data_IF_221543829092
#
_entry.id   IF_221543829092
#
_cell.length_a   1.000
_cell.length_b   1.000
_cell.length_c   1.000
_cell.angle_alpha   90.00
_cell.angle_beta   90.00
_cell.angle_gamma   90.00
#
_symmetry.space_group_name_H-M   'P 1'
#
loop_
_entity.id
_entity.type
_entity.pdbx_description
1 polymer ?
#
# COMPACT_ATOMS: atom_id res chain seq x y z
N UNK A 1 -0.03 -3.15 -20.76
CA UNK A 1 1.00 -3.17 -19.38
C UNK A 1 0.40 -3.99 -18.69
N UNK A 2 1.48 -4.18 -17.22
CA UNK A 2 0.56 -4.89 -16.60
C UNK A 2 -0.10 -3.63 -15.53
N UNK A 3 -1.57 -4.24 -15.30
CA UNK A 3 -2.22 -2.57 -14.86
C UNK A 3 -2.75 -3.75 -13.34
N UNK A 4 -2.75 -4.68 -13.07
CA UNK A 4 -2.82 -5.18 -11.67
C UNK A 4 -2.33 -6.37 -11.24
N UNK A 5 -1.91 -6.10 -10.01
CA UNK A 5 -1.38 -7.75 -9.97
C UNK A 5 -2.08 -7.98 -8.04
N UNK A 6 -2.29 -8.91 -8.38
CA UNK A 6 -2.32 -9.94 -7.18
C UNK A 6 -1.65 -10.72 -7.15
N UNK A 7 -0.69 -10.50 -5.75
CA UNK A 7 0.62 -11.38 -5.33
C UNK A 7 0.33 -11.64 -3.71
N UNK A 8 -1.18 -12.62 -3.56
CA UNK A 8 -1.27 -12.95 -2.06
C UNK A 8 -0.47 -13.92 -1.96
N UNK A 9 0.03 -14.25 -0.75
CA UNK A 9 0.52 -15.14 0.00
C UNK A 9 1.75 -15.65 -0.56
N UNK A 10 2.85 -15.27 -1.43
CA UNK A 10 3.30 -15.15 -2.06
C UNK A 10 4.78 -15.14 -1.79
N UNK A 11 5.11 -14.70 -0.36
CA UNK A 11 6.14 -14.57 0.19
C UNK A 11 7.17 -13.27 -0.02
N UNK A 12 6.64 -12.37 -0.72
CA UNK A 12 7.52 -11.16 -1.38
C UNK A 12 8.11 -10.56 -0.86
N UNK A 13 9.19 -10.13 -1.42
CA UNK A 13 10.52 -9.24 -0.78
C UNK A 13 10.17 -8.09 -0.74
N UNK A 14 10.74 -7.02 0.04
CA UNK A 14 11.41 -5.73 -0.18
C UNK A 14 11.81 -5.56 -1.70
N UNK A 15 13.29 -6.29 -2.47
CA UNK A 15 13.29 -6.02 -3.20
C UNK A 15 12.68 -6.56 -4.45
N UNK A 16 11.55 -7.37 -4.43
CA UNK A 16 10.54 -7.50 -5.79
C UNK A 16 9.54 -6.48 -5.60
N UNK A 17 9.56 -5.59 -4.41
CA UNK A 17 8.61 -4.21 -4.36
C UNK A 17 9.29 -3.49 -5.06
N UNK A 18 10.62 -3.01 -4.99
CA UNK A 18 11.89 -2.30 -5.75
C UNK A 18 11.85 -2.64 -6.98
N UNK A 19 11.92 -3.71 -7.15
CA UNK A 19 11.71 -3.93 -8.82
C UNK A 19 10.70 -3.98 -9.85
N UNK A 20 9.51 -4.28 -9.20
CA UNK A 20 7.95 -4.01 -9.48
C UNK A 20 7.78 -2.36 -9.28
N UNK A 21 8.52 -1.42 -8.56
CA UNK A 21 8.21 -0.37 -8.69
C UNK A 21 9.39 0.70 -9.95
N UNK A 22 9.90 0.16 -9.78
CA UNK A 22 11.26 0.34 -10.72
C UNK A 22 10.57 0.54 -12.69
N UNK A 23 10.27 -0.77 -12.46
CA UNK A 23 9.36 -1.33 -13.90
C UNK A 23 7.69 -0.73 -13.98
N UNK A 24 6.42 -0.15 -13.42
CA UNK A 24 5.83 0.01 -12.83
C UNK A 24 5.97 1.69 -13.63
N UNK A 25 5.60 1.97 -15.03
CA UNK A 25 4.76 3.52 -15.64
C UNK A 25 4.41 3.82 -15.01
N UNK A 26 3.92 5.86 -14.85
CA UNK A 26 2.67 6.59 -14.55
C UNK A 26 1.51 5.97 -14.77
N UNK A 27 0.80 5.87 -14.49
CA UNK A 27 -0.45 5.56 -14.96
C UNK A 27 -0.73 3.59 -14.84
N UNK A 28 0.60 3.21 -14.77
CA UNK A 28 0.46 1.67 -15.46
C UNK A 28 -0.61 0.53 -14.52
N UNK A 29 0.35 0.68 -13.23
CA UNK A 29 -0.15 0.35 -12.78
C UNK A 29 -1.48 0.37 -11.25
N UNK A 30 -2.42 -0.28 -11.41
CA UNK A 30 -3.62 0.96 -10.81
C UNK A 30 -4.04 -0.16 -9.62
N UNK A 31 -4.15 -1.68 -9.82
CA UNK A 31 -4.16 -2.02 -8.44
C UNK A 31 -3.11 -2.89 -7.86
N UNK A 32 -2.83 -3.32 -6.94
CA UNK A 32 -2.03 -4.12 -6.12
C UNK A 32 -2.33 -4.85 -4.88
N UNK A 33 -2.18 -5.79 -5.14
CA UNK A 33 -2.88 -7.03 -3.68
C UNK A 33 -1.06 -7.62 -3.21
N UNK A 34 -1.21 -6.89 -2.26
CA UNK A 34 0.33 -7.62 -1.34
C UNK A 34 -0.15 -8.64 0.04
N UNK A 35 -1.77 -8.71 0.11
CA UNK A 35 -1.83 -9.37 0.98
C UNK A 35 -1.44 -10.54 1.56
N UNK A 36 -1.71 -11.09 3.03
CA UNK A 36 -0.57 -12.00 3.59
C UNK A 36 0.93 -12.03 3.51
N UNK A 37 1.55 -10.98 3.11
CA UNK A 37 3.05 -10.78 2.39
C UNK A 37 3.37 -10.05 4.17
N UNK A 38 4.13 -10.46 5.21
CA UNK A 38 4.54 -9.39 6.44
C UNK A 38 5.77 -9.50 6.29
N UNK A 39 6.85 -9.91 5.41
CA UNK A 39 8.34 -10.30 4.86
C UNK A 39 8.86 -8.51 4.21
N UNK A 40 8.06 -7.97 3.54
CA UNK A 40 8.35 -6.16 2.55
C UNK A 40 9.39 -5.63 3.31
N UNK A 41 9.01 -5.54 4.64
CA UNK A 41 10.44 -4.83 5.53
C UNK A 41 9.60 -2.89 4.79
N UNK A 42 10.59 -2.29 5.60
CA UNK A 42 10.90 -0.89 5.62
C UNK A 42 10.81 -0.32 4.21
N UNK A 43 11.93 -0.77 3.51
CA UNK A 43 12.16 -0.97 1.77
C UNK A 43 10.47 -1.10 0.76
N UNK A 44 10.71 -2.28 1.14
CA UNK A 44 9.38 -3.15 0.26
C UNK A 44 8.22 -1.82 0.63
N UNK A 45 7.69 -1.85 1.94
CA UNK A 45 6.85 -0.60 2.13
C UNK A 45 7.26 0.66 1.72
N UNK A 46 8.13 1.03 1.59
CA UNK A 46 8.73 1.89 1.13
C UNK A 46 8.41 2.85 -0.55
N UNK A 47 8.62 1.36 -1.71
CA UNK A 47 8.70 1.08 -2.72
C UNK A 47 6.84 1.00 -2.99
N UNK A 48 6.48 0.24 -1.73
CA UNK A 48 4.23 0.38 -2.24
C UNK A 48 4.67 1.59 -2.05
N UNK A 49 4.40 2.88 -0.65
CA UNK A 49 4.13 4.12 -0.87
C UNK A 49 4.62 5.11 -2.45
N UNK A 50 5.18 4.65 -2.97
CA UNK A 50 5.96 5.01 -3.91
C UNK A 50 5.18 5.13 -5.48
N UNK A 51 4.90 3.80 -5.19
CA UNK A 51 3.61 3.23 -6.41
C UNK A 51 2.36 4.62 -6.58
N UNK A 52 1.79 4.74 -5.05
CA UNK A 52 0.45 5.70 -5.12
C UNK A 52 0.43 7.07 -5.72
N UNK A 53 1.59 7.56 -5.82
CA UNK A 53 1.54 8.81 -6.51
C UNK A 53 1.84 8.71 -8.46
N UNK A 54 2.49 7.19 -8.45
CA UNK A 54 2.61 6.61 -9.68
C UNK A 54 1.00 6.41 -10.18
N UNK A 55 -0.15 6.92 -9.95
CA UNK A 55 -1.55 6.23 -10.08
C UNK A 55 -2.25 4.71 -9.72
N UNK A 56 -1.41 4.19 -8.74
CA UNK A 56 -2.14 3.22 -7.76
C UNK A 56 -3.52 3.77 -7.39
N UNK A 57 -4.64 3.48 -7.78
CA UNK A 57 -5.84 3.46 -7.15
C UNK A 57 -6.65 2.75 -6.06
N UNK A 58 -6.16 0.85 -6.15
CA UNK A 58 -6.37 0.51 -5.34
C UNK A 58 -5.45 -0.64 -4.65
N UNK A 59 -5.26 -0.57 -2.92
CA UNK A 59 -3.97 -1.27 -2.21
C UNK A 59 -5.01 -1.95 -1.21
N UNK A 60 -4.41 -3.66 -1.00
CA UNK A 60 -4.98 -4.61 -0.33
C UNK A 60 -3.49 -4.84 0.18
N UNK A 61 -3.83 -4.67 1.35
CA UNK A 61 -2.14 -4.91 2.06
C UNK A 61 -2.96 -5.97 3.70
N UNK A 62 -3.76 -6.51 3.47
CA UNK A 62 -4.23 -7.21 4.57
C UNK A 62 -3.21 -8.01 4.95
N UNK A 63 -3.16 -8.30 6.09
CA UNK A 63 -2.17 -9.20 7.52
C UNK A 63 -1.14 -9.22 7.02
N UNK A 64 -0.56 -7.56 6.73
CA UNK A 64 0.77 -7.51 6.19
C UNK A 64 1.81 -7.15 7.79
N UNK A 65 1.17 -7.25 8.46
CA UNK A 65 2.42 -6.55 9.68
C UNK A 65 2.17 -4.91 9.24
N UNK A 66 1.49 -4.29 9.44
CA UNK A 66 1.39 -2.74 8.61
C UNK A 66 2.16 -2.22 10.42
N UNK A 67 2.82 -0.82 9.99
CA UNK A 67 3.33 -0.14 10.98
C UNK A 67 2.83 1.22 10.81
N UNK A 68 2.55 1.95 12.19
CA UNK A 68 2.00 3.35 11.86
C UNK A 68 2.85 4.10 10.99
N UNK A 69 4.23 4.01 11.15
CA UNK A 69 4.74 4.64 10.45
C UNK A 69 4.72 4.34 8.40
N UNK A 70 3.76 3.11 8.57
CA UNK A 70 3.94 3.40 6.99
C UNK A 70 2.71 3.68 6.55
N UNK A 71 1.86 3.85 7.99
CA UNK A 71 0.08 4.30 7.30
C UNK A 71 0.47 5.89 7.42
N UNK A 72 1.10 6.44 7.81
CA UNK A 72 1.23 7.77 8.02
C UNK A 72 1.87 8.56 6.97
N UNK A 73 3.15 7.45 5.96
CA UNK A 73 3.76 7.67 5.18
C UNK A 73 2.71 7.78 3.90
N UNK A 74 1.71 6.57 4.02
CA UNK A 74 0.89 6.49 2.99
C UNK A 74 0.13 7.09 3.03
N UNK A 75 -0.75 8.22 3.72
CA UNK A 75 -1.53 8.74 3.68
C UNK A 75 -0.78 10.15 3.61
N UNK A 76 0.13 10.63 3.40
CA UNK A 76 0.95 11.42 2.76
C UNK A 76 1.52 10.86 1.39
N UNK A 77 1.48 10.06 0.82
CA UNK A 77 1.38 9.45 -0.74
C UNK A 77 0.24 9.54 -1.36
N UNK A 78 -1.14 9.01 -0.54
CA UNK A 78 -2.19 8.95 -1.11
C UNK A 78 -3.03 10.53 -1.48
N UNK A 79 -2.31 11.90 -0.97
CA UNK A 79 -2.91 13.19 -1.21
C UNK A 79 -1.95 13.59 -2.39
N UNK A 80 -1.02 12.88 -3.34
CA UNK A 80 -0.39 13.20 -3.91
C UNK A 80 -0.68 12.05 -5.33
N UNK A 81 -1.66 11.06 -5.01
CA UNK A 81 -1.81 10.12 -6.07
C UNK A 81 -3.72 10.33 -6.16
N UNK A 82 -3.97 9.19 -6.47
CA UNK A 82 -5.65 8.62 -6.92
C UNK A 82 -6.38 7.34 -6.00
N UNK A 83 -5.59 6.98 -4.70
CA UNK A 83 -5.88 5.94 -4.02
C UNK A 83 -7.73 5.90 -3.16
N UNK A 84 -8.41 5.11 -3.81
CA UNK A 84 -9.76 5.21 -3.66
C UNK A 84 -9.75 3.76 -3.06
N UNK A 85 -9.56 2.76 -3.14
CA UNK A 85 -9.49 1.64 -2.04
C UNK A 85 -8.28 1.34 -1.27
N UNK A 86 -8.40 0.54 -0.56
CA UNK A 86 -7.47 0.49 0.70
C UNK A 86 -8.24 -0.76 1.11
N UNK A 87 -7.63 -1.57 1.63
CA UNK A 87 -7.81 -2.96 2.74
C UNK A 87 -6.64 -2.75 3.45
N UNK A 88 -6.73 -2.79 4.35
CA UNK A 88 -5.64 -2.76 5.87
C UNK A 88 -6.11 -3.92 7.06
N UNK A 89 -7.36 -4.56 6.48
CA UNK A 89 -7.78 -5.30 7.41
C UNK A 89 -6.56 -6.54 8.38
N UNK A 90 -6.88 -7.09 9.36
CA UNK A 90 -5.91 -8.02 9.55
C UNK A 90 -4.35 -7.73 10.90
N UNK A 91 -4.42 -5.97 10.20
CA UNK A 91 -3.48 -5.45 10.64
C UNK A 91 -3.59 -4.72 12.31
N UNK A 92 -3.91 -6.13 12.76
CA UNK A 92 -3.72 -5.57 14.92
C UNK A 92 -2.81 -4.82 15.55
N UNK A 93 -1.50 -4.87 15.06
CA UNK A 93 -0.54 -3.95 15.40
C UNK A 93 -1.21 -2.40 15.25
N UNK A 94 -1.29 -2.10 14.42
CA UNK A 94 -1.93 -0.25 14.29
C UNK A 94 -2.17 0.45 15.46
N UNK A 95 -1.24 1.67 15.98
CA UNK A 95 -1.64 1.94 17.36
C UNK A 95 -2.16 3.57 16.69
N UNK A 96 -2.39 4.44 17.97
CA UNK A 96 -3.00 5.63 17.80
C UNK A 96 -2.63 6.57 16.43
N UNK A 97 -1.21 6.91 15.59
CA UNK A 97 -0.84 7.09 14.76
C UNK A 97 -1.43 6.33 13.36
N UNK A 98 -1.41 5.08 13.13
CA UNK A 98 -1.93 4.27 12.38
C UNK A 98 -3.32 4.43 11.95
N UNK A 99 -3.84 4.23 13.59
CA UNK A 99 -5.52 4.63 13.23
C UNK A 99 -5.83 5.84 13.11
N UNK A 100 -5.65 6.89 13.36
CA UNK A 100 -5.35 8.05 12.97
C UNK A 100 -5.34 8.38 10.83
N UNK A 101 -3.96 8.06 11.10
CA UNK A 101 -4.08 7.85 9.13
C UNK A 101 -5.03 7.50 8.20
N UNK A 102 -5.92 5.83 9.35
CA UNK A 102 -6.13 5.16 8.58
C UNK A 102 -8.33 6.13 8.66
N UNK A 103 -8.16 6.97 9.79
CA UNK A 103 -9.52 7.91 10.17
C UNK A 103 -8.92 9.10 8.77
N UNK A 104 -7.81 9.90 8.88
CA UNK A 104 -7.72 10.46 7.36
C UNK A 104 -8.30 10.47 6.44
N UNK A 105 -7.01 9.18 5.84
CA UNK A 105 -7.85 8.82 4.36
C UNK A 105 -9.16 8.35 3.76
N UNK A 106 -9.94 8.09 5.04
CA UNK A 106 -11.57 7.84 5.40
C UNK A 106 -12.05 9.00 4.66
N UNK A 107 -11.78 10.07 5.47
CA UNK A 107 -12.21 11.84 5.44
C UNK A 107 -11.61 12.25 4.50
N UNK A 108 -10.69 11.76 3.67
CA UNK A 108 -10.19 12.39 1.98
C UNK A 108 -11.21 11.54 1.02
N UNK A 109 -12.16 10.63 1.11
CA UNK A 109 -12.45 9.82 0.01
C UNK A 109 -12.17 8.43 -0.09
N UNK A 110 -10.82 8.28 0.47
CA UNK A 110 -10.81 6.73 0.27
C UNK A 110 -11.52 5.55 1.07
N UNK A 111 -12.14 4.69 0.67
CA UNK A 111 -12.69 3.85 0.80
C UNK A 111 -11.57 2.46 1.72
N UNK A 112 -11.69 3.06 3.18
CA UNK A 112 -10.70 1.99 3.95
C UNK A 112 -11.41 0.98 4.60
N UNK A 113 -11.15 -0.62 4.45
CA UNK A 113 -11.86 -1.50 5.18
C UNK A 113 -10.41 -2.36 6.16
#
# INVERSE_FOLDING_TARGET
>A
GLEELSAFDCGLTGEFMEALEAAAAPGQLRKLDVSNNDGLGERGWAAVGRLVPKGLEELSASFCGLTDAFMVALEAAAAQGHLRKLDVSGNGGLRERGRAAVGRLKSCGCSVV
#
